data_IF_040364014018
#
_entry.id   IF_040364014018
#
_cell.length_a   1.000
_cell.length_b   1.000
_cell.length_c   1.000
_cell.angle_alpha   90.00
_cell.angle_beta   90.00
_cell.angle_gamma   90.00
#
_symmetry.space_group_name_H-M   'P 1'
#
loop_
_entity.id
_entity.type
_entity.pdbx_description
1 polymer ?
#
# COMPACT_ATOMS: atom_id res chain seq x y z
N UNK A 1 2.08 -1.79 14.77
CA UNK A 1 2.14 -0.22 15.56
C UNK A 1 3.91 -0.16 16.18
N UNK A 2 3.78 1.76 16.27
CA UNK A 2 5.41 1.45 16.28
C UNK A 2 5.51 2.08 17.84
N UNK A 3 6.31 2.12 19.05
CA UNK A 3 6.11 2.18 20.41
C UNK A 3 7.06 3.69 19.98
N UNK A 4 6.39 4.94 20.92
CA UNK A 4 7.22 5.72 21.14
C UNK A 4 8.61 5.09 21.85
N UNK A 5 9.55 6.25 20.70
CA UNK A 5 11.09 6.32 20.56
C UNK A 5 11.65 4.03 19.98
N UNK A 6 10.48 4.07 19.65
CA UNK A 6 11.16 2.66 19.19
C UNK A 6 10.68 2.85 17.56
N UNK A 7 11.53 2.30 16.90
CA UNK A 7 11.37 2.31 15.28
C UNK A 7 10.96 0.61 14.75
N UNK A 8 10.97 0.36 15.42
CA UNK A 8 10.35 -1.10 15.09
C UNK A 8 9.48 -1.30 14.90
N UNK A 9 8.62 -2.15 13.85
CA UNK A 9 7.01 -2.52 13.47
C UNK A 9 7.31 -3.64 14.55
N UNK A 10 5.94 -3.66 15.53
CA UNK A 10 5.52 -4.64 16.04
C UNK A 10 3.87 -4.88 16.02
N UNK A 11 3.68 -6.41 15.95
CA UNK A 11 2.64 -6.90 16.03
C UNK A 11 1.94 -7.64 17.16
N UNK A 12 1.27 -6.37 18.11
CA UNK A 12 1.04 -7.22 19.64
C UNK A 12 -0.57 -7.23 19.94
N UNK A 13 -0.52 -7.75 20.48
CA UNK A 13 -2.32 -8.03 21.52
C UNK A 13 -2.28 -7.16 22.63
N UNK A 14 -0.95 -6.28 23.01
CA UNK A 14 -1.28 -5.75 23.92
C UNK A 14 -0.03 -4.66 24.04
N UNK A 15 -0.16 -3.39 23.76
CA UNK A 15 0.90 -2.34 23.53
C UNK A 15 1.74 -2.23 25.21
N UNK A 16 1.14 -2.55 26.22
CA UNK A 16 1.99 -2.32 27.26
C UNK A 16 2.88 -3.86 27.59
N UNK A 17 2.07 -4.95 26.89
CA UNK A 17 3.44 -6.23 27.37
C UNK A 17 4.70 -5.97 26.10
N UNK A 18 4.20 -5.66 24.50
CA UNK A 18 5.42 -5.25 24.11
C UNK A 18 6.43 -4.62 24.20
N UNK A 19 5.83 -3.64 25.19
CA UNK A 19 6.85 -2.45 25.63
C UNK A 19 8.07 -2.98 26.97
N UNK A 20 7.20 -4.06 27.12
CA UNK A 20 7.99 -4.91 28.51
C UNK A 20 8.69 -5.96 27.74
N UNK A 21 8.11 -6.54 27.20
CA UNK A 21 8.93 -7.37 26.50
C UNK A 21 9.67 -7.52 25.03
N UNK A 22 10.03 -6.59 24.45
CA UNK A 22 10.38 -5.71 22.81
C UNK A 22 10.80 -6.85 21.89
N UNK A 23 12.02 -8.06 22.66
CA UNK A 23 12.15 -9.26 21.89
C UNK A 23 11.85 -10.15 21.38
N UNK A 24 10.38 -9.88 22.27
CA UNK A 24 9.06 -11.67 22.00
C UNK A 24 9.98 -12.39 23.27
N UNK A 25 8.89 -12.43 24.09
CA UNK A 25 8.99 -14.15 24.80
C UNK A 25 7.91 -14.87 24.24
N UNK A 26 8.05 -16.07 24.39
CA UNK A 26 7.11 -17.04 23.97
C UNK A 26 6.75 -17.13 24.90
N UNK A 27 5.54 -17.56 26.03
CA UNK A 27 5.50 -17.84 27.16
C UNK A 27 4.16 -18.71 26.66
N UNK A 28 3.77 -20.04 26.55
CA UNK A 28 2.86 -20.49 25.64
C UNK A 28 1.50 -20.24 26.61
N UNK A 29 1.49 -20.24 27.77
CA UNK A 29 0.37 -20.23 28.97
C UNK A 29 0.51 -18.68 29.63
N UNK A 30 0.58 -17.60 28.63
CA UNK A 30 0.31 -15.93 28.84
C UNK A 30 -0.84 -15.64 29.15
N UNK A 31 -1.33 -15.27 29.89
CA UNK A 31 -2.26 -14.30 29.76
C UNK A 31 -2.23 -13.08 30.06
N UNK A 32 -2.40 -11.96 29.37
CA UNK A 32 -2.42 -10.12 29.60
C UNK A 32 -3.49 -10.39 30.75
N UNK A 33 -2.75 -9.56 31.88
CA UNK A 33 -3.38 -8.79 33.04
C UNK A 33 -3.56 -7.72 32.80
N UNK A 34 -3.73 -6.82 31.65
CA UNK A 34 -3.65 -5.45 31.32
C UNK A 34 -4.82 -4.71 30.94
N UNK A 35 -5.54 -3.98 31.56
CA UNK A 35 -6.81 -3.17 31.20
C UNK A 35 -6.85 -2.94 29.77
N UNK A 36 -8.03 -2.56 29.17
CA UNK A 36 -8.12 -2.34 27.89
C UNK A 36 -7.12 -1.15 27.51
N UNK A 37 -7.45 -0.34 28.20
CA UNK A 37 -6.83 1.23 27.67
C UNK A 37 -4.87 1.04 28.13
N UNK A 38 -4.76 0.29 28.81
CA UNK A 38 -3.02 -0.31 28.16
C UNK A 38 -2.87 -1.36 27.22
N UNK A 39 -3.57 -2.43 27.26
CA UNK A 39 -3.04 -2.80 25.83
C UNK A 39 -3.87 -2.38 24.47
N UNK A 40 -4.42 -1.03 24.34
CA UNK A 40 -4.42 -0.10 23.58
C UNK A 40 -3.25 0.53 22.82
N UNK A 41 -3.32 0.66 21.81
CA UNK A 41 -2.26 1.73 20.79
C UNK A 41 -3.15 3.28 20.30
N UNK A 42 -2.90 4.01 20.09
CA UNK A 42 -2.92 5.30 18.66
C UNK A 42 -2.25 4.89 17.66
N UNK A 43 -4.05 4.65 17.13
CA UNK A 43 -3.48 4.60 15.51
C UNK A 43 -4.23 5.17 14.94
N UNK A 44 -3.85 5.87 13.18
CA UNK A 44 -4.72 6.23 12.91
C UNK A 44 -4.91 5.54 11.44
N UNK A 45 -6.44 5.18 11.15
CA UNK A 45 -6.32 4.49 9.89
C UNK A 45 -7.88 5.09 8.77
N UNK A 46 -8.03 4.31 7.93
CA UNK A 46 -9.27 4.40 7.37
C UNK A 46 -10.09 3.93 7.87
N UNK A 47 -11.59 4.67 7.74
CA UNK A 47 -13.11 4.08 7.93
C UNK A 47 -12.91 2.49 7.68
N UNK A 48 -12.42 1.77 6.47
CA UNK A 48 -12.80 0.87 6.21
C UNK A 48 -11.61 -0.60 7.09
N UNK A 49 -10.61 -0.30 7.49
CA UNK A 49 -10.10 -0.63 8.39
C UNK A 49 -10.19 -0.70 9.44
N UNK A 50 -11.30 0.25 10.24
CA UNK A 50 -11.19 0.63 11.66
C UNK A 50 -12.29 -0.46 11.44
N UNK A 51 -13.35 -0.27 10.40
CA UNK A 51 -14.51 -1.57 10.87
C UNK A 51 -14.28 -2.72 10.61
N UNK A 52 -13.13 -3.29 9.91
CA UNK A 52 -12.69 -4.52 9.84
C UNK A 52 -12.29 -4.75 11.67
N UNK A 53 -11.60 -4.01 12.08
CA UNK A 53 -11.19 -4.14 13.57
C UNK A 53 -11.93 -4.52 14.57
N UNK A 54 -12.97 -3.79 14.40
CA UNK A 54 -14.69 -3.90 14.96
C UNK A 54 -14.84 -5.34 14.78
N UNK A 55 -15.32 -5.34 13.73
CA UNK A 55 -15.65 -6.90 13.20
C UNK A 55 -14.49 -8.00 13.98
N UNK A 56 -13.60 -8.02 13.97
CA UNK A 56 -12.70 -8.77 14.67
C UNK A 56 -12.67 -8.95 16.27
N UNK A 57 -12.99 -7.83 16.56
CA UNK A 57 -13.39 -7.78 18.56
C UNK A 57 -13.01 -6.61 18.76
N UNK A 58 -12.21 -5.63 17.62
CA UNK A 58 -11.17 -4.77 18.50
C UNK A 58 -12.55 -3.36 18.97
N UNK A 59 -11.75 -2.77 20.56
CA UNK A 59 -12.93 -1.43 20.46
C UNK A 59 -12.03 -0.61 20.58
N UNK A 60 -13.28 0.54 20.51
CA UNK A 60 -12.51 2.38 20.18
C UNK A 60 -12.46 2.61 21.58
N UNK A 61 -11.43 2.90 22.49
CA UNK A 61 -11.42 3.56 23.56
C UNK A 61 -11.68 4.82 23.56
N UNK A 62 -10.62 5.96 22.81
CA UNK A 62 -10.66 6.86 22.53
C UNK A 62 -10.82 7.70 21.20
N UNK A 63 -11.45 8.36 20.70
CA UNK A 63 -11.72 9.03 19.45
C UNK A 63 -11.15 10.38 19.37
N UNK A 64 -10.21 11.08 18.42
CA UNK A 64 -9.52 12.13 18.21
C UNK A 64 -9.97 13.17 17.50
N UNK A 65 -9.94 12.89 16.46
CA UNK A 65 -10.22 13.26 14.99
C UNK A 65 -10.82 12.46 14.01
N UNK A 66 -12.04 12.80 13.27
CA UNK A 66 -12.63 11.95 11.88
C UNK A 66 -12.66 13.64 11.16
N UNK A 67 -11.76 12.40 10.07
CA UNK A 67 -12.30 13.44 8.69
C UNK A 67 -13.27 12.57 7.39
N UNK A 68 -14.38 13.74 7.93
CA UNK A 68 -15.88 12.58 7.08
C UNK A 68 -15.21 13.43 5.47
N UNK A 69 -15.75 12.43 4.72
CA UNK A 69 -16.33 12.56 3.23
C UNK A 69 -18.21 12.02 3.05
N UNK A 70 -18.83 13.20 3.04
CA UNK A 70 -20.18 12.93 2.51
C UNK A 70 -20.23 12.49 1.45
N UNK A 71 -19.83 12.38 0.06
CA UNK A 71 -20.23 12.34 -1.04
C UNK A 71 -19.23 11.34 -1.60
N UNK A 72 -19.66 9.69 -1.98
CA UNK A 72 -18.75 8.88 -2.66
C UNK A 72 -19.16 8.85 -4.06
N UNK A 73 -18.04 7.84 -4.88
CA UNK A 73 -18.43 7.65 -5.83
C UNK A 73 -17.94 6.76 -6.28
N UNK A 74 -18.49 5.24 -7.08
CA UNK A 74 -17.94 3.79 -6.85
C UNK A 74 -18.01 3.62 -8.54
N UNK A 75 -18.07 4.74 -9.17
CA UNK A 75 -17.90 4.24 -10.81
C UNK A 75 -16.63 5.42 -11.62
N UNK A 76 -15.98 6.35 -10.72
CA UNK A 76 -15.18 7.09 -11.27
C UNK A 76 -13.82 6.82 -11.74
N UNK A 77 -13.40 5.75 -11.16
CA UNK A 77 -12.20 5.15 -12.09
C UNK A 77 -12.84 3.65 -13.34
N UNK A 78 -14.07 3.62 -13.40
CA UNK A 78 -14.76 2.24 -14.14
C UNK A 78 -14.58 2.45 -15.22
N UNK A 79 -14.35 3.88 -15.99
CA UNK A 79 -14.16 3.43 -17.17
C UNK A 79 -12.51 3.77 -17.79
N UNK A 80 -11.57 4.14 -16.54
CA UNK A 80 -10.01 4.05 -16.96
C UNK A 80 -10.03 2.71 -16.41
N UNK A 81 -10.07 2.22 -15.29
CA UNK A 81 -9.66 0.92 -15.06
C UNK A 81 -10.43 0.23 -16.28
N UNK A 82 -11.27 -0.01 -17.02
CA UNK A 82 -12.04 -0.91 -18.53
C UNK A 82 -10.99 -0.44 -19.14
N UNK A 83 -10.82 0.66 -19.75
CA UNK A 83 -9.80 0.49 -20.89
C UNK A 83 -8.20 0.29 -20.71
N UNK A 84 -7.52 0.07 -19.02
CA UNK A 84 -6.35 -0.39 -19.01
C UNK A 84 -6.27 -1.60 -19.04
N UNK A 85 -7.77 -2.45 -18.72
CA UNK A 85 -8.13 -3.97 -18.73
C UNK A 85 -7.65 -4.33 -20.17
N UNK A 86 -8.43 -3.83 -20.79
CA UNK A 86 -8.72 -4.12 -22.60
C UNK A 86 -7.55 -4.17 -22.99
N UNK A 87 -6.97 -3.08 -22.93
CA UNK A 87 -5.37 -2.93 -23.32
C UNK A 87 -4.37 -4.00 -22.73
N UNK A 88 -4.22 -4.54 -21.23
CA UNK A 88 -3.58 -5.62 -20.85
C UNK A 88 -3.91 -6.64 -21.68
N UNK A 89 -5.18 -7.19 -21.51
CA UNK A 89 -5.85 -8.33 -22.49
C UNK A 89 -5.25 -8.40 -23.91
N UNK A 90 -4.90 -6.81 -24.24
CA UNK A 90 -4.47 -7.17 -25.91
C UNK A 90 -3.22 -7.20 -26.54
N UNK A 91 -2.20 -7.01 -25.19
CA UNK A 91 -0.69 -7.13 -24.88
C UNK A 91 -0.60 -8.78 -24.62
N UNK A 92 -1.18 -9.25 -23.42
CA UNK A 92 -0.68 -10.59 -23.06
C UNK A 92 -1.75 -11.39 -23.47
N UNK A 93 -3.20 -11.29 -24.58
CA UNK A 93 -3.22 -12.09 -25.17
C UNK A 93 -4.40 -12.94 -24.52
N UNK A 94 -5.58 -13.28 -24.96
CA UNK A 94 -6.73 -14.21 -24.23
C UNK A 94 -6.03 -15.23 -23.61
N UNK A 95 -6.78 -15.79 -22.24
CA UNK A 95 -6.81 -16.61 -21.59
C UNK A 95 -7.12 -17.85 -22.60
N UNK A 96 -5.89 -19.09 -21.61
CA UNK A 96 -6.34 -20.58 -22.33
C UNK A 96 -7.72 -21.01 -22.03
N UNK A 97 -8.85 -20.74 -21.09
CA UNK A 97 -9.96 -20.55 -21.50
C UNK A 97 -10.88 -20.23 -22.75
N UNK A 98 -10.24 -18.99 -23.05
CA UNK A 98 -10.60 -18.32 -24.00
C UNK A 98 -11.01 -18.12 -25.37
N UNK A 99 -8.99 -18.66 -25.22
CA UNK A 99 -8.66 -18.72 -26.22
C UNK A 99 -8.88 -19.82 -27.42
N UNK A 100 -9.22 -19.92 -28.79
CA UNK A 100 -9.54 -20.93 -29.74
C UNK A 100 -10.76 -20.78 -29.60
N UNK A 101 -11.98 -19.91 -29.01
CA UNK A 101 -13.61 -19.68 -29.32
C UNK A 101 -13.55 -18.25 -29.90
N UNK A 102 -13.65 -18.10 -31.20
CA UNK A 102 -14.29 -17.45 -31.71
C UNK A 102 -15.39 -16.12 -31.56
N UNK A 103 -16.85 -16.57 -31.04
CA UNK A 103 -17.53 -16.52 -30.50
C UNK A 103 -17.53 -15.49 -29.32
N UNK A 104 -16.46 -16.43 -28.27
CA UNK A 104 -15.96 -15.27 -27.32
C UNK A 104 -15.07 -14.69 -27.50
N UNK A 105 -14.57 -14.66 -28.06
CA UNK A 105 -13.05 -13.18 -28.40
C UNK A 105 -14.41 -12.18 -29.07
N UNK A 106 -14.87 -12.78 -29.49
CA UNK A 106 -15.49 -11.68 -30.84
C UNK A 106 -16.88 -11.15 -29.75
N UNK A 107 -17.52 -11.62 -28.66
CA UNK A 107 -18.22 -10.88 -27.53
C UNK A 107 -17.40 -9.88 -27.07
N UNK A 108 -16.27 -10.84 -26.52
CA UNK A 108 -15.22 -9.43 -25.45
C UNK A 108 -14.66 -8.30 -26.91
N UNK A 109 -14.70 -8.88 -28.07
CA UNK A 109 -14.35 -7.64 -29.54
C UNK A 109 -15.36 -6.76 -29.21
N UNK A 110 -16.78 -7.19 -29.28
CA UNK A 110 -18.04 -6.41 -29.52
C UNK A 110 -18.58 -5.09 -28.27
N UNK A 111 -18.19 -5.75 -27.01
CA UNK A 111 -18.34 -4.94 -25.86
C UNK A 111 -17.01 -3.47 -26.25
N UNK A 112 -16.38 -3.59 -26.85
CA UNK A 112 -15.24 -2.51 -27.25
C UNK A 112 -15.69 -1.37 -28.37
N UNK A 113 -16.30 -1.47 -28.82
CA UNK A 113 -16.89 0.05 -30.06
C UNK A 113 -17.82 0.50 -29.37
N UNK A 114 -17.95 1.26 -28.22
CA UNK A 114 -18.38 2.17 -27.28
C UNK A 114 -17.28 2.97 -27.32
N UNK A 115 -16.01 2.61 -26.59
CA UNK A 115 -14.99 3.41 -25.78
C UNK A 115 -14.08 4.05 -27.09
N UNK A 116 -14.07 5.27 -27.37
CA UNK A 116 -13.93 5.82 -28.37
C UNK A 116 -11.91 5.79 -27.87
N UNK A 117 -10.64 5.13 -28.26
CA UNK A 117 -9.83 5.69 -28.35
C UNK A 117 -9.05 5.69 -29.11
N UNK A 118 -8.00 6.16 -30.16
CA UNK A 118 -7.16 6.04 -31.21
C UNK A 118 -5.60 5.45 -30.19
N UNK A 119 -5.39 4.74 -31.20
CA UNK A 119 -4.02 4.07 -31.16
C UNK A 119 -2.69 5.21 -30.89
N UNK A 120 -2.44 5.36 -29.77
CA UNK A 120 -1.20 5.64 -29.48
C UNK A 120 -0.39 5.83 -28.50
N UNK A 121 0.72 5.09 -28.73
CA UNK A 121 2.29 4.14 -28.49
C UNK A 121 2.03 3.02 -27.57
N UNK A 122 2.94 2.36 -27.79
CA UNK A 122 2.84 1.00 -27.46
C UNK A 122 3.94 0.96 -26.68
N UNK A 123 4.75 2.14 -25.60
CA UNK A 123 5.78 1.67 -24.87
C UNK A 123 5.36 2.53 -23.74
N UNK A 124 5.54 1.40 -22.18
CA UNK A 124 5.89 1.16 -21.37
C UNK A 124 4.66 0.90 -20.37
N UNK A 125 4.15 -0.17 -20.40
CA UNK A 125 2.78 -0.72 -19.94
C UNK A 125 2.77 -0.99 -18.57
N UNK A 126 3.87 -1.67 -18.32
CA UNK A 126 4.04 -2.23 -16.80
C UNK A 126 4.04 -0.60 -15.45
N UNK A 127 4.99 0.55 -16.31
CA UNK A 127 4.56 1.64 -15.14
C UNK A 127 3.31 2.07 -15.22
N UNK A 128 2.57 2.43 -15.99
CA UNK A 128 1.31 2.97 -16.28
C UNK A 128 0.58 2.81 -14.61
N UNK A 129 -0.04 1.36 -14.41
CA UNK A 129 -0.84 0.86 -13.70
C UNK A 129 -0.55 1.56 -12.19
N UNK A 130 1.09 1.15 -11.84
CA UNK A 130 1.48 1.31 -10.39
C UNK A 130 1.31 3.10 -10.21
N UNK A 131 1.58 4.09 -11.75
CA UNK A 131 2.20 5.40 -11.66
C UNK A 131 0.87 6.22 -11.80
N UNK A 132 -0.35 5.26 -11.57
CA UNK A 132 -1.41 5.95 -11.20
C UNK A 132 -1.82 6.19 -9.90
N UNK A 133 -2.14 5.03 -9.21
CA UNK A 133 -2.47 5.40 -7.83
C UNK A 133 -1.08 6.25 -7.42
N UNK A 134 0.19 5.61 -7.56
CA UNK A 134 1.36 6.45 -6.62
C UNK A 134 1.03 7.79 -6.96
N UNK A 135 0.61 8.54 -8.00
CA UNK A 135 0.73 9.73 -8.32
C UNK A 135 -0.67 10.44 -6.85
N UNK A 136 -1.28 9.86 -6.88
CA UNK A 136 -2.28 10.51 -5.64
C UNK A 136 -1.56 10.93 -4.47
N UNK A 137 -0.35 10.06 -4.05
CA UNK A 137 -0.13 9.85 -2.93
C UNK A 137 1.69 10.56 -2.80
N UNK A 138 1.94 11.74 -4.18
CA UNK A 138 2.81 11.77 -4.23
C UNK A 138 3.23 12.90 -2.99
N UNK A 139 4.31 13.27 -2.77
CA UNK A 139 5.01 13.97 -1.55
C UNK A 139 4.94 15.59 -2.16
N UNK A 140 3.95 16.39 -1.54
CA UNK A 140 3.62 17.56 -2.12
C UNK A 140 4.88 18.33 -1.20
N UNK A 141 5.56 17.75 -0.38
CA UNK A 141 6.51 18.99 0.09
C UNK A 141 7.48 17.90 0.70
N UNK A 142 8.42 18.89 1.69
CA UNK A 142 9.72 17.97 2.16
C UNK A 142 10.92 17.60 1.78
N UNK A 143 10.98 17.37 0.52
CA UNK A 143 11.97 17.07 -0.41
C UNK A 143 13.06 17.66 -0.17
N UNK A 144 14.34 16.65 -0.14
CA UNK A 144 15.55 16.80 -0.13
C UNK A 144 16.15 17.18 -0.56
N UNK A 145 16.67 18.52 -0.42
CA UNK A 145 17.49 19.43 -1.72
C UNK A 145 18.87 19.11 -1.36
N UNK A 146 19.67 19.47 -2.23
CA UNK A 146 21.09 19.28 -2.31
C UNK A 146 21.92 20.22 -3.15
N UNK A 147 22.88 20.92 -2.29
CA UNK A 147 23.40 21.94 -3.26
C UNK A 147 25.01 22.05 -2.69
N UNK A 148 26.06 21.65 -3.67
CA UNK A 148 27.75 21.93 -3.59
C UNK A 148 28.15 22.85 -3.80
N UNK A 149 29.00 23.82 -2.69
CA UNK A 149 29.42 25.01 -2.74
C UNK A 149 31.31 24.52 -1.81
N UNK A 150 31.80 25.70 -2.52
CA UNK A 150 33.23 26.09 -2.30
C UNK A 150 33.16 27.52 -1.31
N UNK A 151 32.10 27.82 -1.35
CA UNK A 151 32.22 29.36 -0.69
C UNK A 151 31.68 29.36 0.44
N UNK A 152 32.80 29.74 1.53
CA UNK A 152 32.16 29.90 3.07
C UNK A 152 30.73 30.82 3.31
N UNK A 153 30.84 31.70 2.51
CA UNK A 153 29.41 32.83 2.32
C UNK A 153 28.01 32.19 2.22
N UNK A 154 28.47 31.47 1.25
CA UNK A 154 26.93 30.47 0.63
C UNK A 154 26.50 30.11 1.58
N UNK A 155 27.40 28.76 2.36
CA UNK A 155 27.40 27.98 3.53
C UNK A 155 26.87 29.00 4.69
N UNK A 156 27.08 29.81 5.56
CA UNK A 156 26.41 30.77 6.19
C UNK A 156 24.83 31.16 6.06
N UNK A 157 24.63 31.24 4.56
CA UNK A 157 23.60 31.79 4.30
C UNK A 157 22.69 30.98 4.04
N UNK A 158 22.41 29.35 3.78
CA UNK A 158 21.53 28.07 4.16
C UNK A 158 21.87 27.67 5.76
N UNK A 159 23.17 28.07 6.55
CA UNK A 159 23.04 27.37 7.83
C UNK A 159 21.82 28.80 8.77
N UNK A 160 22.37 30.22 8.41
CA UNK A 160 21.87 31.06 9.31
C UNK A 160 20.02 31.28 8.85
N UNK A 161 19.79 31.12 7.69
CA UNK A 161 18.21 31.11 7.02
C UNK A 161 17.34 30.00 8.04
N UNK A 162 16.67 30.76 8.75
CA UNK A 162 15.65 30.24 9.77
C UNK A 162 14.39 29.25 9.08
N UNK A 163 14.22 29.52 7.31
CA UNK A 163 13.41 28.97 6.83
C UNK A 163 13.83 27.68 6.06
N UNK A 164 15.30 27.66 6.64
CA UNK A 164 15.88 26.48 6.29
C UNK A 164 16.05 25.30 7.25
N UNK A 165 15.80 24.09 6.65
CA UNK A 165 16.43 22.86 7.91
C UNK A 165 17.66 21.94 7.26
N UNK A 166 18.59 22.53 7.80
CA UNK A 166 20.13 22.00 7.28
C UNK A 166 20.25 21.02 7.81
N UNK A 167 19.71 19.81 7.24
CA UNK A 167 19.94 18.00 7.81
C UNK A 167 21.13 17.16 7.19
N UNK A 168 21.97 18.20 6.86
CA UNK A 168 23.44 17.42 6.72
C UNK A 168 24.27 18.56 5.78
N UNK A 169 25.60 18.37 6.11
CA UNK A 169 26.87 19.00 5.62
C UNK A 169 27.97 17.83 5.34
N UNK A 170 28.17 17.56 3.99
CA UNK A 170 29.78 16.45 3.68
C UNK A 170 30.93 17.67 2.89
N UNK A 171 31.67 17.08 3.37
CA UNK A 171 32.94 17.72 2.57
C UNK A 171 33.19 16.44 1.75
N UNK A 172 32.95 16.77 0.47
CA UNK A 172 33.41 15.72 -0.51
C UNK A 172 34.91 16.01 -1.20
N UNK A 173 35.47 17.19 -0.73
CA UNK A 173 37.17 17.49 -1.08
C UNK A 173 37.22 18.32 -0.30
N UNK A 174 38.56 18.96 0.00
CA UNK A 174 39.33 20.06 0.87
C UNK A 174 38.77 21.30 0.52
N UNK A 175 37.67 21.93 1.41
CA UNK A 175 37.16 23.08 1.49
C UNK A 175 35.69 23.18 -0.32
N UNK A 176 34.98 22.00 -0.30
CA UNK A 176 34.16 21.78 -1.03
C UNK A 176 33.44 20.60 -0.10
N UNK A 177 31.51 21.47 0.21
CA UNK A 177 30.83 20.94 0.84
C UNK A 177 29.31 20.80 0.15
N UNK A 178 29.09 19.60 0.54
CA UNK A 178 28.01 19.08 -0.15
C UNK A 178 26.85 19.50 1.17
N UNK A 179 25.44 20.48 1.16
CA UNK A 179 24.46 20.45 1.71
C UNK A 179 23.52 20.59 1.33
N UNK A 180 22.55 19.21 2.01
CA UNK A 180 21.72 18.80 2.13
C UNK A 180 20.35 19.74 3.10
N UNK A 181 19.66 19.96 2.73
CA UNK A 181 18.16 20.92 3.28
C UNK A 181 17.24 20.60 3.14
N UNK A 182 16.40 21.42 3.58
CA UNK A 182 14.69 21.30 3.25
C UNK A 182 14.39 22.80 3.64
N UNK A 183 13.50 23.29 2.89
CA UNK A 183 13.01 24.74 3.12
C UNK A 183 11.84 23.97 3.59
N UNK A 184 11.38 24.88 4.92
CA UNK A 184 10.31 24.79 6.09
C UNK A 184 9.02 25.35 5.02
N UNK A 185 8.29 25.30 5.40
CA UNK A 185 6.62 25.50 5.34
C UNK A 185 5.97 25.10 5.95
N UNK A 186 5.28 26.20 6.60
CA UNK A 186 3.98 26.14 7.68
C UNK A 186 3.12 25.52 6.82
N UNK A 187 2.41 26.29 5.36
CA UNK A 187 1.39 25.38 5.18
C UNK A 187 2.08 24.38 3.38
N UNK A 188 0.97 23.55 3.59
CA UNK A 188 1.60 22.56 2.56
C UNK A 188 0.68 22.39 1.24
N UNK A 189 0.46 23.20 0.23
CA UNK A 189 -0.76 23.16 -0.92
C UNK A 189 -0.23 21.96 -1.68
N UNK A 190 -1.65 20.92 -1.57
CA UNK A 190 -1.89 19.85 -2.80
C UNK A 190 -1.69 19.83 -3.88
N UNK A 191 -0.53 19.08 -4.33
CA UNK A 191 -0.41 19.39 -5.92
C UNK A 191 -2.06 18.47 -6.52
N UNK A 192 -1.85 19.51 -7.91
CA UNK A 192 -3.17 19.17 -8.76
C UNK A 192 -3.57 17.82 -9.08
N UNK A 193 -2.58 16.83 -9.10
CA UNK A 193 -2.87 15.62 -9.25
C UNK A 193 -2.42 14.92 -8.11
N UNK A 194 -2.44 15.05 -6.55
CA UNK A 194 -2.43 14.20 -5.75
C UNK A 194 -3.60 14.31 -4.84
N UNK A 195 -3.98 13.27 -4.42
CA UNK A 195 -4.90 13.04 -3.40
C UNK A 195 -4.80 11.83 -2.25
N UNK A 196 -4.06 12.39 -1.37
CA UNK A 196 -3.92 11.58 -0.48
C UNK A 196 -5.11 10.84 0.39
N UNK A 197 -6.56 10.64 0.28
CA UNK A 197 -7.67 10.40 0.39
C UNK A 197 -8.00 9.09 0.06
N UNK A 198 -7.84 9.55 -1.79
CA UNK A 198 -7.90 8.13 -2.67
C UNK A 198 -6.80 7.31 -2.47
N UNK A 199 -5.35 7.61 -2.51
CA UNK A 199 -4.62 6.61 -2.03
C UNK A 199 -4.77 6.30 -0.54
N UNK A 200 -5.04 6.49 0.67
CA UNK A 200 -5.73 5.97 1.76
C UNK A 200 -6.61 5.14 1.26
N UNK A 201 -7.65 5.14 0.62
CA UNK A 201 -8.67 4.01 0.41
C UNK A 201 -8.20 3.21 -0.30
N UNK A 202 -7.53 3.28 -1.52
CA UNK A 202 -6.98 2.31 -2.59
C UNK A 202 -6.36 1.46 -1.69
N UNK A 203 -5.21 1.58 -1.01
CA UNK A 203 -4.12 1.08 -0.36
C UNK A 203 -4.87 0.20 0.97
N UNK A 204 -5.94 0.68 1.33
CA UNK A 204 -7.25 -0.01 2.66
C UNK A 204 -7.69 -1.07 2.38
N UNK A 205 -8.69 -0.67 1.09
CA UNK A 205 -9.19 -1.94 0.26
C UNK A 205 -8.17 -3.42 -0.49
N UNK A 206 -6.85 -2.58 -0.85
CA UNK A 206 -6.05 -3.73 -1.32
C UNK A 206 -5.61 -4.24 0.33
N UNK A 207 -5.45 -4.01 1.17
CA UNK A 207 -5.03 -4.84 2.39
C UNK A 207 -6.03 -5.46 3.10
N UNK A 208 -7.12 -4.89 2.78
CA UNK A 208 -8.65 -5.86 3.44
C UNK A 208 -9.03 -6.67 2.96
N UNK A 209 -8.50 -6.72 1.66
CA UNK A 209 -8.95 -8.25 0.43
C UNK A 209 -7.62 -9.05 1.00
N UNK A 210 -6.39 -8.63 1.33
CA UNK A 210 -5.25 -9.81 1.43
C UNK A 210 -5.34 -10.07 2.82
N UNK A 211 -5.85 -9.63 3.74
CA UNK A 211 -6.10 -9.73 5.43
C UNK A 211 -7.87 -10.75 4.87
N UNK A 212 -8.59 -10.53 4.58
CA UNK A 212 -9.49 -11.88 4.34
C UNK A 212 -9.29 -12.93 3.71
N UNK A 213 -8.13 -12.81 2.57
CA UNK A 213 -7.36 -14.61 2.41
C UNK A 213 -6.65 -14.82 2.80
N UNK A 214 -5.61 -14.58 4.47
CA UNK A 214 -5.02 -14.65 4.53
C UNK A 214 -6.03 -15.40 6.02
N UNK A 215 -7.34 -14.95 6.18
CA UNK A 215 -7.99 -15.13 7.22
C UNK A 215 -8.48 -16.43 6.83
N UNK A 216 -8.78 -16.52 5.49
CA UNK A 216 -9.57 -17.70 5.05
C UNK A 216 -8.23 -18.76 5.13
N UNK A 217 -7.23 -18.48 4.63
CA UNK A 217 -6.22 -19.51 4.96
C UNK A 217 -6.22 -20.18 6.78
N UNK A 218 -6.18 -19.25 7.44
CA UNK A 218 -5.64 -19.50 8.74
C UNK A 218 -7.08 -20.12 9.35
N UNK A 219 -8.09 -19.93 8.80
CA UNK A 219 -9.35 -20.40 9.53
C UNK A 219 -9.80 -21.60 9.08
N UNK A 220 -9.27 -22.36 7.97
CA UNK A 220 -9.14 -23.48 7.33
C UNK A 220 -8.29 -24.68 7.87
N UNK A 221 -9.29 -25.34 7.99
CA UNK A 221 -8.30 -26.83 9.10
C UNK A 221 -7.20 -27.93 8.43
N UNK A 222 -6.09 -27.53 8.51
CA UNK A 222 -5.07 -28.26 7.67
C UNK A 222 -4.31 -27.47 6.76
N UNK A 223 -4.34 -25.90 6.77
CA UNK A 223 -3.84 -25.00 6.14
C UNK A 223 -3.12 -24.23 6.74
N UNK A 224 -2.05 -23.75 6.26
CA UNK A 224 -1.20 -23.06 7.25
C UNK A 224 -0.46 -21.49 6.07
N UNK A 225 -0.40 -20.16 6.46
CA UNK A 225 -0.14 -19.06 6.25
C UNK A 225 1.55 -18.96 6.41
N UNK A 226 2.52 -19.13 4.98
CA UNK A 226 3.93 -18.89 5.13
C UNK A 226 4.62 -17.68 5.02
N UNK A 227 3.90 -16.94 3.96
CA UNK A 227 4.44 -15.63 3.78
C UNK A 227 3.24 -14.84 3.02
N UNK A 228 3.24 -13.68 3.40
CA UNK A 228 2.09 -12.35 2.31
C UNK A 228 2.93 -11.04 2.32
N UNK A 229 2.97 -10.73 1.08
CA UNK A 229 3.46 -9.30 0.67
C UNK A 229 2.30 -8.38 -0.40
N UNK A 230 1.66 -7.56 -0.05
CA UNK A 230 1.04 -6.48 -0.87
C UNK A 230 0.00 -6.88 -1.26
N UNK A 231 0.17 -8.13 -2.51
CA UNK A 231 -0.86 -8.56 -2.82
C UNK A 231 -0.72 -9.94 -3.57
N UNK A 232 0.32 -10.70 -2.57
CA UNK A 232 0.74 -12.03 -3.14
C UNK A 232 0.78 -12.75 -1.54
N UNK A 233 0.16 -14.14 -1.33
CA UNK A 233 0.41 -15.13 -0.48
C UNK A 233 0.83 -16.35 -1.03
N UNK A 234 1.54 -16.87 0.20
CA UNK A 234 2.09 -17.99 0.14
C UNK A 234 1.83 -19.02 1.29
N UNK A 235 1.00 -19.96 1.15
CA UNK A 235 0.72 -20.88 2.57
C UNK A 235 0.56 -22.63 1.73
N UNK A 236 0.44 -23.52 2.94
CA UNK A 236 -0.13 -24.55 2.55
C UNK A 236 -1.18 -25.37 2.96
N UNK A 237 -1.73 -25.88 2.32
CA UNK A 237 -2.83 -26.76 2.26
C UNK A 237 -3.06 -28.24 1.86
N UNK A 238 -3.90 -29.38 2.13
CA UNK A 238 -3.92 -30.39 1.73
C UNK A 238 -4.34 -30.33 0.08
N UNK A 239 -3.85 -31.09 -0.65
CA UNK A 239 -4.03 -31.23 -1.99
C UNK A 239 -5.37 -31.40 -2.55
N UNK A 240 -6.18 -31.62 -1.80
CA UNK A 240 -7.61 -31.48 -1.85
C UNK A 240 -8.63 -30.41 -1.49
N UNK A 241 -7.88 -29.30 -0.74
CA UNK A 241 -8.40 -28.88 0.16
C UNK A 241 -7.94 -27.64 -0.23
N UNK A 242 -8.23 -26.46 -1.51
CA UNK A 242 -7.84 -24.76 -1.35
C UNK A 242 -8.41 -24.34 -0.99
N UNK A 243 -8.00 -23.52 -0.18
CA UNK A 243 -9.51 -22.55 0.60
C UNK A 243 -9.48 -21.35 0.07
N UNK A 244 -9.10 -21.12 -0.90
CA UNK A 244 -9.26 -19.57 -1.80
C UNK A 244 -9.69 -20.05 -3.47
N UNK A 245 -10.43 -19.44 -4.12
CA UNK A 245 -11.08 -19.33 -4.97
C UNK A 245 -9.66 -18.76 -6.24
N UNK A 246 -9.50 -19.39 -6.85
CA UNK A 246 -8.23 -18.83 -8.56
C UNK A 246 -9.23 -18.60 -9.11
N UNK A 247 -8.82 -17.31 -10.44
CA UNK A 247 -9.44 -17.12 -11.60
C UNK A 247 -8.88 -16.06 -12.31
N UNK A 248 -8.63 -16.00 -13.35
CA UNK A 248 -8.69 -14.61 -14.07
C UNK A 248 -8.76 -13.57 -14.33
N UNK A 249 -9.47 -13.18 -13.48
CA UNK A 249 -10.26 -12.28 -13.67
C UNK A 249 -10.06 -11.11 -12.40
N UNK A 250 -10.10 -9.66 -12.66
CA UNK A 250 -9.27 -8.75 -12.14
C UNK A 250 -9.89 -8.89 -10.76
N UNK A 251 -9.30 -8.96 -9.62
CA UNK A 251 -9.26 -8.37 -8.97
C UNK A 251 -9.11 -10.38 -7.87
N UNK A 252 -9.20 -11.62 -8.83
CA UNK A 252 -8.81 -12.93 -8.13
C UNK A 252 -7.89 -12.70 -8.04
N UNK A 253 -7.25 -14.23 -7.10
CA UNK A 253 -6.03 -14.74 -6.76
C UNK A 253 -5.61 -15.87 -8.23
N UNK A 254 -4.46 -15.46 -8.75
CA UNK A 254 -3.97 -16.63 -9.60
C UNK A 254 -2.54 -17.95 -8.99
N UNK A 255 -2.97 -18.98 -9.56
CA UNK A 255 -1.18 -19.34 -9.04
C UNK A 255 -0.17 -19.21 -9.83
N UNK A 256 0.81 -18.50 -9.53
CA UNK A 256 1.88 -17.84 -9.91
C UNK A 256 3.39 -19.12 -9.85
N UNK A 257 2.98 -20.34 -9.15
CA UNK A 257 3.78 -21.18 -8.65
C UNK A 257 3.44 -22.65 -9.51
N UNK A 258 2.10 -22.64 -10.37
CA UNK A 258 1.96 -24.26 -10.88
C UNK A 258 2.34 -25.02 -10.78
N UNK A 259 2.46 -26.06 -10.29
CA UNK A 259 3.65 -27.17 -9.94
C UNK A 259 3.84 -27.58 -11.56
N UNK A 260 5.63 -27.52 -11.53
CA UNK A 260 5.96 -28.15 -13.06
C UNK A 260 5.26 -30.23 -12.51
N UNK A 261 4.61 -30.36 -13.23
CA UNK A 261 4.31 -31.85 -13.43
C UNK A 261 5.33 -32.18 -14.36
N UNK A 262 5.97 -33.34 -13.15
CA UNK A 262 7.17 -33.96 -14.07
C UNK A 262 7.06 -34.75 -14.71
#
# INVERSE_FOLDING_TARGET
MKLDGDERLLFTLCAACSRKYPNGDVLPNYSCSHTDLQRGWVSTCTSFELNVALDEGYVVTKLFRVLEYINSDDKLFAPYISEFMAQKIHSSGFDSSIKGSEEKETKVKRKRRNSSMSARSFWNQHQQEQNGWGRFSLRNFGLSQSFVTDDPAEFCEYKDDPSIDLSAVDELQPGVLLLRYVKKRDWIEEHDCSNVVVSLWTTSAARIHLLRAMQKVVRTSGCSLLYTDTDSLIFSHPEDVCPLQLGPHLGEFTDEYAAQTS
#
